data_IF_098193883290
#
_entry.id   IF_098193883290
#
_cell.length_a   1.000
_cell.length_b   1.000
_cell.length_c   1.000
_cell.angle_alpha   90.00
_cell.angle_beta   90.00
_cell.angle_gamma   90.00
#
_symmetry.space_group_name_H-M   'P 1'
#
loop_
_entity.id
_entity.type
_entity.pdbx_description
1 polymer ?
#
# COMPACT_ATOMS: atom_id res chain seq x y z
N UNK A 1 -0.88 -39.98 -44.35
CA UNK A 1 -0.03 -38.69 -44.06
C UNK A 1 -1.26 -37.87 -43.46
N UNK A 2 -1.63 -36.90 -45.02
CA UNK A 2 -2.30 -35.41 -44.48
C UNK A 2 -3.83 -35.69 -43.90
N UNK A 3 -4.16 -36.92 -43.36
CA UNK A 3 -5.39 -37.00 -42.53
C UNK A 3 -5.01 -37.00 -41.34
N UNK A 4 -3.57 -37.42 -40.96
CA UNK A 4 -3.25 -37.62 -39.55
C UNK A 4 -2.57 -36.59 -38.96
N UNK A 5 -2.29 -35.59 -40.01
CA UNK A 5 -1.65 -33.89 -39.46
C UNK A 5 -2.97 -33.17 -39.59
N UNK A 6 -3.83 -33.46 -39.51
CA UNK A 6 -4.96 -32.77 -39.75
C UNK A 6 -6.00 -33.16 -38.63
N UNK A 7 -5.55 -34.45 -38.03
CA UNK A 7 -6.27 -34.23 -36.56
C UNK A 7 -5.64 -33.99 -35.52
N UNK A 8 -3.95 -33.62 -35.64
CA UNK A 8 -2.85 -33.30 -34.74
C UNK A 8 -3.40 -31.59 -34.37
N UNK A 9 -3.42 -30.90 -35.42
CA UNK A 9 -3.97 -29.87 -35.64
C UNK A 9 -5.22 -29.12 -34.93
N UNK A 10 -6.22 -30.15 -35.16
CA UNK A 10 -7.74 -29.63 -34.61
C UNK A 10 -7.61 -30.18 -32.86
N UNK A 11 -6.62 -30.80 -31.89
CA UNK A 11 -6.27 -31.40 -31.00
C UNK A 11 -5.86 -30.22 -30.34
N UNK A 12 -4.62 -29.17 -30.72
CA UNK A 12 -4.25 -28.07 -30.57
C UNK A 12 -4.54 -26.98 -29.82
N UNK A 13 -6.08 -26.98 -30.80
CA UNK A 13 -6.72 -25.71 -30.68
C UNK A 13 -7.89 -25.59 -29.52
N UNK A 14 -8.15 -27.08 -29.13
CA UNK A 14 -8.57 -27.26 -27.97
C UNK A 14 -8.62 -26.90 -25.81
N UNK A 15 -7.36 -26.21 -26.35
CA UNK A 15 -7.05 -25.82 -24.84
C UNK A 15 -7.38 -24.37 -24.35
N UNK A 16 -7.97 -24.36 -24.91
CA UNK A 16 -8.40 -22.41 -24.44
C UNK A 16 -8.79 -22.56 -22.78
N UNK A 17 -7.85 -22.26 -21.77
CA UNK A 17 -7.82 -21.57 -20.61
C UNK A 17 -9.47 -21.10 -20.77
N UNK A 18 -9.85 -21.14 -19.59
CA UNK A 18 -11.00 -20.25 -19.48
C UNK A 18 -10.44 -19.36 -18.40
N UNK A 19 -9.70 -18.29 -18.55
CA UNK A 19 -9.47 -17.22 -17.86
C UNK A 19 -10.82 -16.58 -16.98
N UNK A 20 -11.29 -17.16 -15.87
CA UNK A 20 -11.55 -16.83 -14.68
C UNK A 20 -10.57 -15.59 -14.34
N UNK A 21 -10.79 -14.46 -14.57
CA UNK A 21 -9.66 -13.83 -14.12
C UNK A 21 -10.11 -13.57 -12.75
N UNK A 22 -8.82 -14.00 -11.55
CA UNK A 22 -8.69 -14.24 -10.19
C UNK A 22 -9.04 -13.24 -10.06
N UNK A 23 -9.42 -12.67 -8.22
CA UNK A 23 -9.77 -11.54 -7.68
C UNK A 23 -8.11 -11.26 -7.48
N UNK A 24 -8.25 -9.64 -8.15
CA UNK A 24 -6.88 -8.98 -8.06
C UNK A 24 -6.91 -8.85 -6.35
N UNK A 25 -6.18 -9.42 -5.53
CA UNK A 25 -5.76 -8.84 -3.86
C UNK A 25 -5.00 -7.47 -4.30
N UNK A 26 -5.15 -6.63 -3.36
CA UNK A 26 -4.64 -5.36 -3.38
C UNK A 26 -4.96 -4.91 -1.78
N UNK A 27 -2.92 -5.27 -1.49
CA UNK A 27 -3.21 -5.18 -0.41
C UNK A 27 -2.60 -3.70 -0.03
N UNK A 28 -2.96 -2.80 1.12
CA UNK A 28 -2.40 -1.45 1.27
C UNK A 28 -2.15 -1.24 2.73
N UNK A 29 -0.72 -0.72 2.71
CA UNK A 29 0.16 -0.75 4.44
C UNK A 29 -0.36 0.30 4.93
N UNK A 30 -1.04 0.59 5.66
CA UNK A 30 -0.83 2.56 6.41
C UNK A 30 0.38 2.18 7.94
N UNK A 31 1.26 2.54 7.58
CA UNK A 31 2.49 2.75 8.67
C UNK A 31 2.06 4.24 9.16
N UNK A 32 1.59 3.99 10.65
CA UNK A 32 1.53 4.89 11.65
C UNK A 32 2.34 5.21 12.61
N UNK A 33 3.23 6.42 12.38
CA UNK A 33 4.00 7.01 13.57
C UNK A 33 3.60 7.30 14.74
N UNK A 34 3.62 6.63 15.79
CA UNK A 34 3.23 6.90 17.19
C UNK A 34 4.11 8.10 17.37
N UNK A 35 3.80 9.53 17.29
CA UNK A 35 4.31 10.90 17.93
C UNK A 35 3.26 11.10 18.91
N UNK A 36 4.38 10.66 20.29
CA UNK A 36 4.11 11.05 21.76
C UNK A 36 4.03 12.67 21.66
N UNK A 37 3.18 13.28 22.37
CA UNK A 37 2.91 14.88 22.16
C UNK A 37 3.02 14.75 23.75
N UNK A 38 4.08 15.85 24.00
CA UNK A 38 3.72 16.10 25.44
C UNK A 38 2.50 17.20 25.47
N UNK A 39 1.58 16.86 26.66
CA UNK A 39 0.38 17.40 26.92
C UNK A 39 0.71 19.14 27.43
N UNK A 40 0.01 19.46 26.03
CA UNK A 40 -0.19 21.44 26.07
C UNK A 40 -0.73 21.58 27.57
N UNK A 41 -0.73 22.80 27.99
CA UNK A 41 -1.30 22.63 29.51
C UNK A 41 -2.76 23.52 29.30
N UNK A 42 -2.80 23.75 27.79
CA UNK A 42 -4.49 23.71 27.66
C UNK A 42 -5.32 22.94 26.92
N UNK A 43 -4.44 21.72 26.47
CA UNK A 43 -5.17 20.71 25.96
C UNK A 43 -6.48 20.26 26.63
N UNK A 44 -7.53 21.17 26.37
CA UNK A 44 -9.25 20.44 26.69
C UNK A 44 -9.95 19.70 25.68
N UNK A 45 -8.96 19.38 24.46
CA UNK A 45 -9.44 18.20 23.71
C UNK A 45 -8.93 17.12 24.17
N UNK A 46 -9.53 15.48 24.06
CA UNK A 46 -8.54 14.37 23.66
C UNK A 46 -8.04 14.45 22.85
N UNK A 47 -6.59 13.81 23.26
CA UNK A 47 -5.55 13.36 22.12
C UNK A 47 -6.19 12.50 21.12
N UNK A 48 -5.86 12.99 19.75
CA UNK A 48 -6.54 12.23 18.48
C UNK A 48 -5.64 10.89 18.24
N UNK A 49 -6.39 9.81 18.80
CA UNK A 49 -5.82 8.42 18.72
C UNK A 49 -6.08 8.01 17.34
N UNK A 50 -5.02 7.69 16.53
CA UNK A 50 -5.09 6.76 15.05
C UNK A 50 -5.44 7.69 14.16
N UNK A 51 -4.94 8.95 14.03
CA UNK A 51 -5.29 9.62 12.89
C UNK A 51 -4.83 9.33 11.41
N UNK A 52 -5.90 9.38 11.12
CA UNK A 52 -6.22 8.65 9.48
C UNK A 52 -6.00 7.69 9.18
N UNK A 53 -6.16 6.35 10.25
CA UNK A 53 -7.04 5.68 9.98
C UNK A 53 -8.36 4.66 9.64
N UNK A 54 -9.01 5.50 10.14
CA UNK A 54 -10.46 5.74 9.79
C UNK A 54 -10.73 6.18 8.82
N UNK A 55 -10.01 7.17 7.96
CA UNK A 55 -9.94 7.84 6.99
C UNK A 55 -9.92 6.22 5.84
N UNK A 56 -8.67 5.77 5.89
CA UNK A 56 -8.43 4.45 4.87
C UNK A 56 -9.02 3.56 5.29
N UNK A 57 -9.74 2.83 6.47
CA UNK A 57 -10.93 2.10 6.36
C UNK A 57 -11.68 2.28 5.68
N UNK A 58 -12.45 3.47 5.63
CA UNK A 58 -13.69 4.25 4.90
C UNK A 58 -13.32 3.97 3.47
N UNK A 59 -11.81 4.53 2.95
CA UNK A 59 -11.67 4.59 1.69
C UNK A 59 -11.94 2.81 0.88
N UNK A 60 -11.50 1.92 1.98
CA UNK A 60 -11.42 0.29 1.42
C UNK A 60 -12.70 0.13 1.19
N UNK A 61 -13.25 0.30 2.40
CA UNK A 61 -14.64 0.03 2.18
C UNK A 61 -15.67 0.38 1.21
N UNK A 62 -15.13 1.67 0.80
CA UNK A 62 -15.57 2.51 -0.71
C UNK A 62 -15.09 1.94 -1.89
N UNK A 63 -13.93 2.02 -1.87
CA UNK A 63 -12.98 1.05 -2.87
C UNK A 63 -13.68 -0.73 -3.21
N UNK A 64 -14.12 -1.51 -2.36
CA UNK A 64 -15.02 -2.16 -1.88
C UNK A 64 -16.32 -2.62 -2.63
N UNK A 65 -16.94 -1.27 -2.72
CA UNK A 65 -18.12 -1.39 -3.68
C UNK A 65 -17.88 -1.55 -4.74
N UNK A 66 -16.40 -0.76 -5.49
CA UNK A 66 -16.57 -0.68 -7.02
C UNK A 66 -15.71 -1.49 -7.26
N UNK A 67 -14.97 -2.60 -6.46
CA UNK A 67 -14.09 -3.16 -6.26
C UNK A 67 -14.77 -5.14 -6.99
N UNK A 68 -16.26 -4.75 -6.43
CA UNK A 68 -17.35 -5.96 -7.07
C UNK A 68 -16.77 -5.62 -8.63
N UNK A 69 -17.09 -4.86 -8.99
CA UNK A 69 -17.48 -4.87 -10.90
C UNK A 69 -16.37 -4.71 -11.57
N UNK A 70 -14.46 -4.38 -11.11
CA UNK A 70 -13.55 -4.47 -11.25
C UNK A 70 -12.61 -5.71 -11.25
N UNK A 71 -13.25 -6.81 -10.14
CA UNK A 71 -12.85 -7.82 -9.76
C UNK A 71 -11.55 -7.72 -8.68
N UNK A 72 -11.62 -6.76 -7.93
CA UNK A 72 -10.40 -6.17 -7.11
C UNK A 72 -10.87 -6.59 -5.53
N UNK A 73 -10.02 -6.85 -4.71
CA UNK A 73 -10.55 -7.21 -3.13
C UNK A 73 -9.56 -6.00 -2.81
N UNK A 74 -9.45 -4.77 -2.01
CA UNK A 74 -8.29 -3.78 -1.41
C UNK A 74 -8.85 -4.62 0.05
N UNK A 75 -7.74 -5.06 0.62
CA UNK A 75 -7.19 -4.76 2.22
C UNK A 75 -6.44 -3.39 2.97
N UNK A 76 -6.90 -3.53 4.18
CA UNK A 76 -6.30 -2.26 4.95
C UNK A 76 -5.13 -3.38 6.20
N UNK A 77 -3.97 -3.42 5.72
CA UNK A 77 -3.08 -4.09 6.99
C UNK A 77 -2.46 -2.23 7.69
N UNK A 78 -2.46 -2.32 9.00
CA UNK A 78 -2.16 -1.35 10.06
C UNK A 78 -1.27 -1.77 10.58
N UNK A 79 0.00 -0.61 10.73
CA UNK A 79 0.95 -0.95 11.54
C UNK A 79 1.66 0.31 12.26
N UNK A 80 1.48 0.47 13.54
CA UNK A 80 2.11 1.52 14.17
C UNK A 80 3.53 1.40 14.48
N UNK A 81 4.13 2.52 14.45
CA UNK A 81 5.66 2.32 14.61
C UNK A 81 5.62 3.04 15.47
N UNK A 82 6.21 2.31 16.49
CA UNK A 82 6.40 2.83 17.89
C UNK A 82 8.08 3.73 17.88
N UNK A 83 8.11 4.42 18.86
CA UNK A 83 9.64 5.62 19.08
C UNK A 83 10.75 5.11 18.92
N UNK A 84 10.83 3.32 19.53
CA UNK A 84 12.01 2.61 19.39
C UNK A 84 12.20 1.75 17.66
N UNK A 85 11.05 1.70 17.16
CA UNK A 85 11.50 1.30 15.60
C UNK A 85 11.86 2.17 14.73
N UNK A 86 13.20 2.32 14.06
CA UNK A 86 13.13 2.53 12.70
C UNK A 86 11.86 2.28 11.90
N UNK A 87 11.28 3.31 10.98
CA UNK A 87 10.47 3.21 10.07
C UNK A 87 10.87 2.92 8.81
N UNK A 88 12.64 2.84 8.74
CA UNK A 88 12.90 2.05 7.44
C UNK A 88 12.72 0.56 7.27
N UNK A 89 13.11 0.46 8.22
CA UNK A 89 13.29 -1.11 8.76
C UNK A 89 11.78 -2.27 8.66
N UNK A 90 11.01 -1.12 9.22
CA UNK A 90 9.52 -1.50 9.29
C UNK A 90 8.78 -1.19 8.15
N UNK A 91 9.45 -0.99 7.04
CA UNK A 91 9.13 -0.85 6.01
C UNK A 91 9.31 -1.72 5.10
N UNK A 92 10.79 -1.93 5.32
CA UNK A 92 11.51 -3.07 4.12
C UNK A 92 10.85 -4.22 4.89
N UNK A 93 10.37 -4.50 6.05
CA UNK A 93 10.07 -5.45 6.46
C UNK A 93 8.50 -6.16 5.43
N UNK A 94 7.99 -5.29 5.30
CA UNK A 94 6.70 -5.31 4.49
C UNK A 94 6.83 -5.47 3.00
N UNK A 95 8.03 -4.52 2.80
CA UNK A 95 8.70 -5.01 0.98
C UNK A 95 8.92 -6.01 0.90
N UNK A 96 9.67 -7.03 1.93
CA UNK A 96 10.37 -7.92 1.98
C UNK A 96 9.36 -9.06 1.76
N UNK A 97 8.32 -8.74 1.96
CA UNK A 97 6.88 -9.78 1.60
C UNK A 97 5.58 -9.38 0.63
N UNK A 98 6.89 -8.50 -0.19
CA UNK A 98 6.44 -8.21 -1.45
C UNK A 98 4.98 -7.16 -1.48
N UNK A 99 4.54 -6.36 -0.89
CA UNK A 99 3.78 -5.73 -0.18
C UNK A 99 4.12 -3.98 -0.76
N UNK A 100 3.04 -3.53 -1.86
CA UNK A 100 3.36 -2.81 -3.23
C UNK A 100 2.96 -1.43 -2.83
N UNK A 101 1.49 -1.19 -1.64
CA UNK A 101 1.28 0.03 -1.73
C UNK A 101 0.96 0.59 -0.37
N UNK A 102 1.76 1.67 0.21
CA UNK A 102 2.00 2.27 1.38
C UNK A 102 1.26 3.53 1.59
N UNK A 103 0.53 4.02 2.52
CA UNK A 103 -0.36 4.71 2.88
C UNK A 103 0.90 5.39 4.13
N UNK A 104 1.49 6.47 4.16
CA UNK A 104 2.93 6.42 5.76
C UNK A 104 1.58 8.07 6.24
N UNK A 105 1.72 7.99 7.80
CA UNK A 105 2.09 9.16 8.19
C UNK A 105 2.91 8.65 9.44
N UNK A 106 4.36 9.71 9.23
CA UNK A 106 5.57 9.59 9.37
C UNK A 106 6.01 11.00 9.56
N UNK A 107 7.39 10.95 10.36
CA UNK A 107 8.15 12.30 10.07
C UNK A 107 8.49 12.59 8.88
N UNK A 108 9.50 13.71 8.36
CA UNK A 108 9.98 14.44 7.58
C UNK A 108 11.19 13.05 7.55
N UNK A 109 12.04 13.08 8.61
CA UNK A 109 12.84 12.57 8.61
C UNK A 109 12.83 11.23 8.43
N UNK A 110 11.65 10.06 9.33
CA UNK A 110 11.75 8.78 9.17
C UNK A 110 11.26 8.76 7.17
N UNK A 111 10.62 9.72 6.80
CA UNK A 111 10.19 9.66 5.15
C UNK A 111 11.51 9.78 4.38
N UNK A 112 12.42 10.82 4.58
CA UNK A 112 13.69 10.35 4.01
C UNK A 112 14.46 9.08 4.23
N UNK A 113 14.28 8.66 5.12
CA UNK A 113 14.98 7.16 5.28
C UNK A 113 14.57 6.35 4.60
N UNK A 114 12.66 5.96 4.82
CA UNK A 114 11.93 5.04 4.08
C UNK A 114 12.46 5.41 2.38
N UNK A 115 12.38 7.08 1.93
CA UNK A 115 12.92 6.67 0.69
C UNK A 115 14.46 6.66 0.02
N UNK A 116 15.39 6.82 1.29
CA UNK A 116 16.92 5.95 0.88
C UNK A 116 17.00 4.30 0.92
N UNK A 117 15.99 3.85 0.98
CA UNK A 117 15.57 2.25 0.87
C UNK A 117 16.10 1.74 -0.42
N UNK A 118 16.83 0.73 -0.36
CA UNK A 118 17.01 -0.12 -1.62
C UNK A 118 15.68 -0.82 -1.69
N UNK A 119 14.89 -1.09 -1.22
CA UNK A 119 13.80 -1.86 -1.69
C UNK A 119 12.50 -0.89 -2.01
N UNK A 120 12.35 0.52 -2.00
CA UNK A 120 11.31 1.48 -2.84
C UNK A 120 10.86 1.08 -3.83
N UNK A 121 11.81 0.69 -4.82
CA UNK A 121 11.07 0.69 -6.34
C UNK A 121 10.62 -0.23 -6.36
N UNK A 122 9.53 -0.10 -7.39
CA UNK A 122 8.22 -1.03 -7.69
C UNK A 122 7.28 -0.98 -6.66
N UNK A 123 6.99 0.24 -5.68
CA UNK A 123 6.40 0.42 -4.65
C UNK A 123 5.78 2.02 -4.51
N UNK A 124 3.95 2.04 -4.43
CA UNK A 124 3.53 3.23 -4.38
C UNK A 124 3.81 3.74 -2.72
N UNK A 125 4.16 5.14 -2.49
CA UNK A 125 4.72 5.50 -1.28
C UNK A 125 3.87 6.49 -1.36
N UNK A 126 2.95 6.67 -0.26
CA UNK A 126 2.16 8.05 0.02
C UNK A 126 2.28 8.63 1.25
N UNK A 127 2.85 9.75 1.88
CA UNK A 127 3.33 10.43 3.28
C UNK A 127 1.55 11.22 3.25
N UNK A 128 0.65 10.62 4.15
CA UNK A 128 -0.49 11.86 3.72
C UNK A 128 -0.06 12.58 4.80
N UNK A 129 0.45 12.84 5.56
CA UNK A 129 0.49 14.11 6.93
C UNK A 129 1.67 14.69 7.12
N UNK A 130 2.37 14.65 5.89
CA UNK A 130 3.29 16.08 5.79
C UNK A 130 3.10 16.52 4.83
N UNK A 131 3.44 18.57 5.49
CA UNK A 131 2.73 19.34 4.54
C UNK A 131 3.96 19.68 4.05
N UNK A 132 5.17 19.46 3.91
CA UNK A 132 6.33 20.51 3.62
C UNK A 132 6.25 20.84 2.20
N UNK A 133 6.44 21.96 1.35
CA UNK A 133 6.15 22.56 -0.07
C UNK A 133 7.44 22.27 -0.55
N UNK A 134 8.52 21.77 0.11
CA UNK A 134 9.72 21.43 -1.00
C UNK A 134 10.06 19.63 -1.28
N UNK A 135 9.11 18.71 0.12
CA UNK A 135 9.00 17.62 -0.69
C UNK A 135 7.71 17.28 -1.94
N UNK A 136 6.81 18.21 -1.83
CA UNK A 136 5.42 18.47 -2.67
C UNK A 136 6.02 18.82 -4.20
N UNK A 137 6.86 19.78 -4.27
CA UNK A 137 7.72 20.29 -5.24
C UNK A 137 9.18 20.22 -5.68
N UNK A 138 10.03 20.46 -4.89
CA UNK A 138 11.21 19.92 -5.81
C UNK A 138 12.35 18.98 -5.35
N UNK A 139 11.73 18.56 -4.11
CA UNK A 139 11.95 17.08 -3.51
C UNK A 139 11.03 15.92 -4.02
N UNK A 140 10.37 16.07 -4.76
CA UNK A 140 9.47 15.28 -5.25
C UNK A 140 9.63 13.71 -6.09
N UNK A 141 10.96 13.17 -5.23
CA UNK A 141 10.95 11.65 -6.14
C UNK A 141 9.82 11.12 -6.48
N UNK A 142 9.83 10.71 -7.93
CA UNK A 142 8.68 10.45 -9.20
C UNK A 142 9.05 8.76 -9.50
#
# INVERSE_FOLDING_TARGET
MKIFLYIFLILISFTQKLISADIQQIQIVHLNRVIEREPTIYSINPEVIDNGILGSKMGIKDNNTTGKFTNQNFELIEKKITKKESAKQVFEEFRKEKYKFFILNVSKDDFAEIQSSDLIEDSIVINASLKDNNLRNQNCNK
#
